data_IF_440298901473
#
_entry.id   IF_440298901473
#
_cell.length_a   1.000
_cell.length_b   1.000
_cell.length_c   1.000
_cell.angle_alpha   90.00
_cell.angle_beta   90.00
_cell.angle_gamma   90.00
#
_symmetry.space_group_name_H-M   'P 1'
#
loop_
_entity.id
_entity.type
_entity.pdbx_description
1 polymer ?
#
# COMPACT_ATOMS: atom_id res chain seq x y z
N UNK A 1 -0.87 -12.56 -14.43
CA UNK A 1 -0.24 -11.43 -14.66
C UNK A 1 -1.66 -10.08 -13.67
N UNK A 2 -1.68 -10.04 -12.53
CA UNK A 2 -2.48 -9.06 -12.21
C UNK A 2 -2.08 -7.82 -12.17
N UNK A 3 -2.46 -7.03 -13.19
CA UNK A 3 -2.15 -5.69 -13.45
C UNK A 3 -2.88 -4.56 -12.31
N UNK A 4 -1.59 -4.24 -11.93
CA UNK A 4 -1.44 -3.28 -10.50
C UNK A 4 -1.76 -1.86 -11.76
N UNK A 5 -2.63 -0.99 -11.12
CA UNK A 5 -2.95 0.50 -11.40
C UNK A 5 -2.18 0.89 -11.29
N UNK A 6 -2.24 2.25 -12.01
CA UNK A 6 -1.10 3.37 -11.37
C UNK A 6 -1.65 3.98 -9.56
N UNK A 7 -2.64 3.77 -9.53
CA UNK A 7 -3.32 4.57 -8.05
C UNK A 7 -3.01 2.89 -7.01
N UNK A 8 -2.71 1.80 -7.13
CA UNK A 8 -1.96 1.09 -6.40
C UNK A 8 -0.33 1.19 -6.34
N UNK A 9 0.21 1.43 -7.26
CA UNK A 9 1.73 2.15 -7.42
C UNK A 9 1.72 3.05 -6.46
N UNK A 10 0.96 4.29 -6.30
CA UNK A 10 0.70 5.58 -5.40
C UNK A 10 0.60 5.01 -4.18
N UNK A 11 -0.20 4.31 -4.46
CA UNK A 11 -0.01 3.60 -2.69
C UNK A 11 0.95 3.25 -1.93
N UNK A 12 1.53 2.69 -2.61
CA UNK A 12 2.69 1.71 -2.76
C UNK A 12 3.95 2.75 -2.28
N UNK A 13 3.72 3.63 -2.93
CA UNK A 13 5.00 4.55 -3.37
C UNK A 13 5.31 5.61 -1.77
N UNK A 14 3.46 6.29 -1.50
CA UNK A 14 3.40 6.56 -0.54
C UNK A 14 3.63 5.86 0.76
N UNK A 15 3.90 4.54 0.90
CA UNK A 15 4.16 3.85 2.11
C UNK A 15 5.38 3.74 2.04
N UNK A 16 6.14 3.39 1.10
CA UNK A 16 7.00 3.06 1.27
C UNK A 16 8.12 4.57 1.76
N UNK A 17 7.62 5.44 1.10
CA UNK A 17 7.99 7.05 2.06
C UNK A 17 7.90 6.75 3.07
N UNK A 18 6.75 6.36 3.75
CA UNK A 18 6.70 6.48 5.83
C UNK A 18 7.25 5.80 6.66
N UNK A 19 8.19 4.28 5.83
CA UNK A 19 8.56 3.84 6.01
C UNK A 19 8.26 3.27 7.44
N UNK A 20 8.92 3.09 8.66
CA UNK A 20 8.36 2.09 9.89
C UNK A 20 7.53 2.83 10.54
N UNK A 21 6.69 4.31 10.31
CA UNK A 21 6.22 4.93 10.80
C UNK A 21 4.54 4.63 10.12
N UNK A 22 4.73 4.35 8.53
CA UNK A 22 3.23 3.47 7.95
C UNK A 22 2.28 4.99 8.44
N UNK A 23 0.90 4.70 7.36
CA UNK A 23 0.08 5.84 6.99
C UNK A 23 -0.78 5.04 7.66
N UNK A 24 -1.97 6.10 8.22
CA UNK A 24 -3.19 6.14 8.67
C UNK A 24 -3.73 5.67 7.56
N UNK A 25 -4.60 4.28 7.41
CA UNK A 25 -5.51 3.62 6.27
C UNK A 25 -6.76 5.00 5.59
N UNK A 26 -7.02 5.97 6.55
CA UNK A 26 -8.39 6.89 6.24
C UNK A 26 -8.01 8.01 5.70
N UNK A 27 -6.24 8.42 5.98
CA UNK A 27 -5.27 9.35 5.22
C UNK A 27 -5.25 9.01 3.43
N UNK A 28 -4.90 7.57 3.58
CA UNK A 28 -4.48 7.05 2.81
C UNK A 28 -5.40 6.93 1.54
N UNK A 29 -6.76 6.41 1.70
CA UNK A 29 -7.79 6.23 1.11
C UNK A 29 -8.77 6.89 1.92
N UNK A 30 -9.74 8.28 1.61
CA UNK A 30 -10.58 8.82 2.21
C UNK A 30 -12.02 8.03 2.34
N UNK A 31 -12.56 7.64 1.15
CA UNK A 31 -13.28 7.11 0.89
C UNK A 31 -13.44 5.43 1.62
N UNK A 32 -14.53 5.26 2.25
CA UNK A 32 -14.52 4.01 3.13
C UNK A 32 -14.56 2.18 2.55
N UNK A 33 -15.28 2.47 1.61
CA UNK A 33 -15.65 1.43 0.78
C UNK A 33 -14.87 1.22 -0.44
N UNK A 34 -13.78 2.05 -1.27
CA UNK A 34 -12.74 2.01 -1.51
C UNK A 34 -11.78 1.65 -0.59
N UNK A 35 -11.27 2.26 0.38
CA UNK A 35 -10.30 1.86 1.40
C UNK A 35 -10.16 0.75 1.59
N UNK A 36 -11.71 0.07 1.84
CA UNK A 36 -11.70 -1.58 2.43
C UNK A 36 -11.14 -2.17 1.41
N UNK A 37 -11.63 -2.30 -0.39
CA UNK A 37 -11.59 -2.69 -0.85
C UNK A 37 -10.52 -2.66 -1.85
N UNK A 38 -9.34 -2.06 -1.86
CA UNK A 38 -7.82 -1.60 -2.23
C UNK A 38 -7.28 -2.20 -0.86
N UNK A 39 -7.11 -1.73 -0.04
CA UNK A 39 -6.40 -2.18 1.19
C UNK A 39 -6.22 -3.86 1.16
N UNK A 40 -7.90 -4.35 1.25
CA UNK A 40 -7.66 -5.73 1.28
C UNK A 40 -6.88 -6.54 -0.11
N UNK A 41 -7.49 -6.25 -1.27
CA UNK A 41 -6.64 -6.01 -2.31
C UNK A 41 -5.45 -7.05 -2.02
N UNK A 42 -4.60 -5.23 -1.55
CA UNK A 42 -2.97 -5.32 -1.83
C UNK A 42 -2.59 -6.29 -0.39
N UNK A 43 -3.33 -6.00 0.35
CA UNK A 43 -2.46 -7.23 1.70
C UNK A 43 -3.20 -8.75 1.29
N UNK A 44 -4.11 -9.27 0.31
CA UNK A 44 -4.31 -10.15 0.01
C UNK A 44 -2.62 -10.78 -1.21
N UNK A 45 -2.55 -9.52 -1.80
CA UNK A 45 -1.43 -9.82 -2.33
C UNK A 45 -0.25 -10.07 -1.62
N UNK A 46 -0.10 -9.46 -0.81
CA UNK A 46 1.02 -9.51 0.36
C UNK A 46 2.02 -8.45 0.18
N UNK A 47 1.23 -7.51 0.08
CA UNK A 47 2.49 -6.26 -0.40
C UNK A 47 2.07 -4.76 0.66
N UNK A 48 1.37 -5.43 1.41
CA UNK A 48 1.40 -4.26 2.28
C UNK A 48 0.54 -5.56 3.87
N UNK A 49 0.80 -4.67 4.75
CA UNK A 49 0.59 -5.58 6.53
C UNK A 49 -0.60 -3.92 7.09
N UNK A 50 -1.70 -4.70 7.34
CA UNK A 50 -2.67 -3.60 8.30
C UNK A 50 -2.58 -3.72 9.96
N UNK A 51 -2.36 -2.78 10.62
CA UNK A 51 -2.18 -2.83 11.68
C UNK A 51 -3.00 -1.79 12.22
N UNK A 52 -3.97 -2.48 13.63
CA UNK A 52 -5.10 -1.87 14.62
C UNK A 52 -4.02 -1.07 15.30
N UNK A 53 -3.80 0.15 15.61
CA UNK A 53 -3.15 0.96 16.57
C UNK A 53 -4.14 1.49 17.31
N UNK A 54 -4.28 2.06 18.54
CA UNK A 54 -5.32 3.01 19.59
C UNK A 54 -5.71 4.03 18.90
N UNK A 55 -5.31 4.55 17.82
CA UNK A 55 -5.79 5.84 17.13
C UNK A 55 -5.80 5.21 15.45
N UNK A 56 -6.47 4.18 15.31
CA UNK A 56 -6.93 3.73 13.88
C UNK A 56 -5.88 2.65 13.36
N UNK A 57 -6.33 2.66 12.41
CA UNK A 57 -5.69 1.30 11.60
C UNK A 57 -4.57 1.99 10.42
N UNK A 58 -3.24 1.47 11.10
CA UNK A 58 -2.13 2.14 9.97
C UNK A 58 -1.58 0.80 8.87
N UNK A 59 -1.20 1.37 7.83
CA UNK A 59 -0.76 0.44 6.94
C UNK A 59 0.73 0.42 6.34
N UNK A 60 0.93 -0.39 6.39
CA UNK A 60 2.86 -0.28 6.03
C UNK A 60 2.76 -1.31 4.58
N UNK A 61 4.11 -0.57 4.00
CA UNK A 61 4.49 -1.91 2.90
C UNK A 61 5.35 -3.12 3.13
N UNK A 62 5.10 -4.42 2.56
CA UNK A 62 5.86 -5.46 2.90
C UNK A 62 7.37 -5.52 1.95
N UNK A 63 8.10 -6.34 2.62
CA UNK A 63 9.08 -6.65 1.74
C UNK A 63 8.58 -6.80 0.17
N UNK A 64 7.67 -7.93 -0.30
CA UNK A 64 7.25 -8.01 -0.96
C UNK A 64 7.08 -6.60 -2.06
N UNK A 65 6.31 -5.76 -1.18
CA UNK A 65 5.82 -4.47 -1.80
C UNK A 65 6.28 -3.68 -2.14
N UNK A 66 7.85 -3.58 -1.51
CA UNK A 66 8.96 -2.81 -1.92
C UNK A 66 9.71 -3.32 -3.51
N UNK A 67 9.87 -5.15 -3.42
CA UNK A 67 10.30 -5.59 -3.99
C UNK A 67 9.73 -5.06 -5.55
N UNK A 68 8.54 -5.45 -5.65
CA UNK A 68 7.75 -5.39 -6.51
C UNK A 68 7.80 -3.74 -7.01
N UNK A 69 7.72 -2.45 -6.33
CA UNK A 69 7.67 -1.60 -6.75
C UNK A 69 9.23 -1.00 -7.64
N UNK A 70 9.76 -1.22 -6.73
CA UNK A 70 11.37 -1.51 -7.30
C UNK A 70 11.49 -2.09 -9.19
N UNK A 71 11.09 -3.41 -9.00
CA UNK A 71 10.40 -3.45 -10.54
C UNK A 71 10.15 -2.94 -11.54
N UNK A 72 8.68 -2.73 -10.89
CA UNK A 72 7.73 -1.43 -12.04
C UNK A 72 8.79 0.12 -11.96
N UNK A 73 9.75 0.23 -10.77
CA UNK A 73 10.37 1.89 -11.17
C UNK A 73 11.36 1.75 -12.33
N UNK A 74 12.34 0.37 -12.21
CA UNK A 74 13.33 0.53 -13.03
C UNK A 74 12.41 0.18 -14.62
N UNK A 75 11.34 0.00 -14.73
CA UNK A 75 10.62 -0.49 -16.30
C UNK A 75 10.82 0.99 -16.83
N UNK A 76 10.74 1.73 -16.46
CA UNK A 76 10.59 3.29 -17.11
C UNK A 76 11.98 3.55 -17.83
N UNK A 77 12.58 3.52 -18.06
CA UNK A 77 13.98 3.55 -18.97
C UNK A 77 14.29 2.86 -20.26
#
# INVERSE_FOLDING_TARGET
>A
MSVLMDAHLRILRRLERAGSEGVVASELIPDRVAREFVLKYLASKGLIVRRRKFRGERVFITTKGLVLLRDYGDGAT
#
